data_IF_592836617841
#
_entry.id   IF_592836617841
#
_cell.length_a   1.000
_cell.length_b   1.000
_cell.length_c   1.000
_cell.angle_alpha   90.00
_cell.angle_beta   90.00
_cell.angle_gamma   90.00
#
_symmetry.space_group_name_H-M   'P 1'
#
loop_
_entity.id
_entity.type
_entity.pdbx_description
1 polymer ?
#
# COMPACT_ATOMS: atom_id res chain seq x y z
N UNK A 1 -1.61 -16.19 -13.63
CA UNK A 1 -1.14 -15.08 -12.41
C UNK A 1 -2.09 -14.64 -11.81
N UNK A 2 -1.86 -14.81 -10.72
CA UNK A 2 -2.11 -14.53 -9.37
C UNK A 2 -2.98 -13.56 -9.31
N UNK A 3 -4.57 -13.20 -8.98
CA UNK A 3 -4.57 -12.10 -8.84
C UNK A 3 -4.13 -11.19 -7.63
N UNK A 4 -4.58 -10.07 -7.89
CA UNK A 4 -3.96 -8.94 -7.14
C UNK A 4 -4.74 -8.94 -5.84
N UNK A 5 -6.02 -9.60 -5.44
CA UNK A 5 -6.84 -9.80 -4.03
C UNK A 5 -5.86 -11.07 -3.76
N UNK A 6 -5.36 -12.46 -4.47
CA UNK A 6 -4.84 -13.43 -3.88
C UNK A 6 -3.20 -12.82 -2.91
N UNK A 7 -2.88 -11.93 -3.99
CA UNK A 7 -1.53 -11.67 -2.98
C UNK A 7 -1.47 -10.64 -2.36
N UNK A 8 -2.68 -9.93 -1.98
CA UNK A 8 -2.87 -8.91 -1.02
C UNK A 8 -3.29 -9.95 0.45
N UNK A 9 -4.62 -11.41 -0.08
CA UNK A 9 -4.46 -12.13 1.20
C UNK A 9 -3.57 -13.05 1.36
N UNK A 10 -2.85 -13.17 0.78
CA UNK A 10 -1.17 -14.20 1.39
C UNK A 10 -0.08 -12.90 1.99
N UNK A 11 -0.39 -11.59 1.89
CA UNK A 11 0.81 -10.71 2.23
C UNK A 11 0.12 -10.27 3.81
N UNK A 12 -1.39 -10.41 3.90
CA UNK A 12 -2.17 -10.21 5.24
C UNK A 12 -2.07 -11.76 6.24
N UNK A 13 -1.76 -12.95 5.62
CA UNK A 13 -1.70 -14.14 6.31
C UNK A 13 0.26 -14.35 6.12
N UNK A 14 0.56 -14.18 5.35
CA UNK A 14 2.25 -13.93 6.25
C UNK A 14 3.13 -13.05 5.08
N UNK A 15 3.37 -11.81 5.76
CA UNK A 15 3.97 -10.49 5.63
C UNK A 15 5.50 -10.75 5.33
N UNK A 16 6.30 -11.97 5.07
CA UNK A 16 7.32 -12.45 5.93
C UNK A 16 7.97 -12.97 4.27
N UNK A 17 7.27 -14.03 3.64
CA UNK A 17 7.11 -14.25 2.45
C UNK A 17 6.44 -14.10 0.89
N UNK A 18 6.90 -12.92 1.43
CA UNK A 18 6.47 -11.91 0.22
C UNK A 18 7.54 -11.67 -1.16
N UNK A 19 7.11 -12.16 -2.70
CA UNK A 19 7.93 -11.61 -3.43
C UNK A 19 7.95 -10.01 -3.68
N UNK A 20 9.28 -9.06 -4.29
CA UNK A 20 9.16 -8.31 -4.65
C UNK A 20 8.32 -8.03 -5.81
N UNK A 21 8.65 -8.96 -6.55
CA UNK A 21 7.45 -8.49 -7.90
C UNK A 21 5.94 -8.48 -7.63
N UNK A 22 5.62 -9.31 -6.69
CA UNK A 22 4.41 -9.30 -6.03
C UNK A 22 4.03 -7.95 -5.61
N UNK A 23 4.62 -7.53 -4.51
CA UNK A 23 4.09 -6.29 -3.98
C UNK A 23 4.43 -4.93 -5.05
N UNK A 24 5.47 -5.32 -5.96
CA UNK A 24 5.82 -4.15 -6.91
C UNK A 24 3.96 -3.73 -7.99
N UNK A 25 4.04 -5.56 -8.11
CA UNK A 25 2.40 -5.29 -9.45
C UNK A 25 1.04 -4.78 -8.20
N UNK A 26 1.11 -5.99 -6.88
CA UNK A 26 0.35 -4.76 -5.98
C UNK A 26 0.50 -2.93 -5.82
N UNK A 27 1.50 -2.33 -5.65
CA UNK A 27 1.55 -1.17 -5.60
C UNK A 27 1.29 -0.40 -6.63
N UNK A 28 1.78 -1.03 -7.99
CA UNK A 28 1.58 -0.77 -9.12
C UNK A 28 0.35 -0.65 -9.61
N UNK A 29 -0.69 -1.24 -9.04
CA UNK A 29 -2.42 -1.23 -9.39
C UNK A 29 -2.97 -0.27 -8.57
N UNK A 30 -2.40 -0.01 -7.56
CA UNK A 30 -3.38 1.03 -6.31
C UNK A 30 -2.51 2.11 -6.36
N UNK A 31 -1.53 2.45 -6.80
CA UNK A 31 -0.63 3.82 -6.47
C UNK A 31 -0.38 4.45 -7.90
N UNK A 32 -0.38 3.53 -8.86
CA UNK A 32 0.27 3.93 -10.52
C UNK A 32 1.66 3.29 -10.80
N UNK A 33 2.43 4.16 -11.44
CA UNK A 33 3.45 4.02 -12.07
C UNK A 33 4.60 4.13 -10.83
N UNK A 34 5.72 3.79 -10.50
CA UNK A 34 6.61 4.05 -9.67
C UNK A 34 7.60 4.95 -10.03
N UNK A 35 8.02 6.06 -9.25
CA UNK A 35 8.55 7.22 -10.13
C UNK A 35 10.12 7.04 -10.50
N UNK A 36 10.56 6.09 -9.98
CA UNK A 36 12.27 5.20 -9.48
C UNK A 36 12.18 3.98 -9.78
N UNK A 37 12.34 3.65 -11.28
CA UNK A 37 12.57 1.78 -11.67
C UNK A 37 13.70 1.59 -11.97
N UNK A 38 14.71 2.09 -11.72
CA UNK A 38 15.82 1.98 -12.05
C UNK A 38 16.82 0.94 -11.23
N UNK A 39 16.25 1.31 -9.49
CA UNK A 39 16.44 0.82 -8.65
C UNK A 39 16.05 -0.53 -7.49
N UNK A 40 16.41 -1.28 -7.59
CA UNK A 40 15.64 -2.24 -6.23
C UNK A 40 14.84 -1.09 -5.24
N UNK A 41 15.24 -0.22 -5.14
CA UNK A 41 14.48 0.89 -4.80
C UNK A 41 13.07 1.58 -5.22
N UNK A 42 11.59 1.49 -5.04
CA UNK A 42 10.77 1.99 -6.08
C UNK A 42 10.16 2.84 -4.97
N UNK A 43 9.52 4.02 -5.20
CA UNK A 43 9.08 4.92 -4.38
C UNK A 43 7.94 5.68 -5.00
N UNK A 44 6.43 4.91 -4.41
CA UNK A 44 5.19 5.35 -4.95
C UNK A 44 4.35 7.01 -4.56
N UNK A 45 3.79 7.30 -5.32
CA UNK A 45 3.30 8.53 -4.51
C UNK A 45 1.66 8.28 -4.10
N UNK A 46 1.22 8.39 -3.17
CA UNK A 46 -0.01 8.17 -3.10
C UNK A 46 -1.34 9.13 -3.19
N UNK A 47 -2.16 8.88 -3.36
CA UNK A 47 -3.24 9.64 -3.88
C UNK A 47 -3.91 11.00 -2.43
N UNK A 48 -3.57 10.45 -1.44
CA UNK A 48 -4.60 11.47 -0.41
C UNK A 48 -3.74 12.06 -0.06
N UNK A 49 -4.14 13.33 0.99
CA UNK A 49 -3.64 14.42 1.02
C UNK A 49 -2.55 14.50 2.00
N UNK A 50 -1.49 15.66 1.93
CA UNK A 50 0.15 15.26 2.60
C UNK A 50 1.14 14.65 2.09
N UNK A 51 2.23 14.07 3.03
CA UNK A 51 3.17 13.39 2.38
C UNK A 51 3.16 11.79 3.32
N UNK A 52 2.49 11.38 2.77
CA UNK A 52 2.52 10.03 2.32
C UNK A 52 3.20 8.97 1.43
N UNK A 53 4.06 8.32 1.34
CA UNK A 53 4.64 7.60 0.44
C UNK A 53 5.07 6.39 0.54
N UNK A 54 4.54 5.42 -0.37
CA UNK A 54 4.96 4.31 0.02
C UNK A 54 6.66 3.71 -0.74
N UNK A 55 7.88 3.57 0.40
CA UNK A 55 8.97 3.31 -0.06
C UNK A 55 8.48 1.46 -0.20
N UNK A 56 9.43 0.81 -1.12
CA UNK A 56 9.67 -0.42 -1.06
C UNK A 56 11.25 -1.16 -1.43
N UNK A 57 11.69 -1.84 -1.11
CA UNK A 57 13.12 -2.10 -1.51
C UNK A 57 12.70 -3.73 -1.88
N UNK A 58 13.61 -4.15 -2.35
CA UNK A 58 14.09 -5.45 -2.44
C UNK A 58 14.83 -5.76 -1.53
N UNK A 59 14.99 -7.14 -0.87
CA UNK A 59 15.48 -7.54 0.09
C UNK A 59 16.26 -8.51 -0.28
N UNK A 60 16.47 -9.63 0.84
CA UNK A 60 17.60 -11.02 0.61
C UNK A 60 16.22 -11.59 -0.19
N UNK A 61 17.26 -12.73 -0.96
CA UNK A 61 16.42 -13.59 -1.83
C UNK A 61 15.01 -12.87 -2.73
N UNK A 62 15.06 -11.78 -3.66
CA UNK A 62 14.71 -11.09 -3.83
C UNK A 62 12.81 -11.11 -3.57
N UNK A 63 12.70 -11.68 -2.03
CA UNK A 63 11.67 -10.83 -1.20
C UNK A 63 11.41 -9.15 -0.53
N UNK A 64 10.69 -9.08 -0.37
CA UNK A 64 10.26 -7.98 0.29
C UNK A 64 10.95 -7.36 1.48
N UNK A 65 10.60 -6.52 2.21
CA UNK A 65 11.03 -6.21 3.49
C UNK A 65 9.42 -6.22 4.38
N UNK A 66 9.20 -7.32 5.18
CA UNK A 66 8.07 -7.64 5.97
C UNK A 66 7.04 -6.36 6.62
N UNK A 67 8.41 -5.58 7.03
CA UNK A 67 7.99 -4.07 7.29
C UNK A 67 7.37 -3.30 6.03
N UNK A 68 7.93 -3.31 5.13
CA UNK A 68 7.19 -2.45 3.83
C UNK A 68 5.61 -3.46 3.51
N UNK A 69 5.94 -4.70 3.34
CA UNK A 69 4.67 -5.31 3.06
C UNK A 69 3.60 -4.49 3.57
N UNK A 70 3.73 -4.39 5.26
CA UNK A 70 2.81 -4.23 6.43
C UNK A 70 2.35 -2.38 5.72
N UNK A 71 3.83 -1.98 5.98
CA UNK A 71 2.72 -0.52 5.28
C UNK A 71 2.31 -0.65 4.36
N UNK A 72 2.83 -1.11 3.11
CA UNK A 72 1.49 -1.25 1.99
C UNK A 72 0.77 -1.52 2.14
N UNK A 73 0.29 -2.36 3.31
CA UNK A 73 -1.07 -2.88 3.56
C UNK A 73 -2.28 -2.12 4.20
N UNK A 74 -1.44 -1.12 5.19
CA UNK A 74 -2.15 0.14 6.19
C UNK A 74 -2.51 0.99 4.47
N UNK A 75 -1.52 1.25 3.57
CA UNK A 75 -2.07 2.27 2.69
C UNK A 75 -3.05 2.13 1.67
N UNK A 76 -3.11 1.06 1.64
CA UNK A 76 -4.20 0.41 1.22
C UNK A 76 -6.03 0.58 1.90
N UNK A 77 -5.65 -0.19 2.89
CA UNK A 77 -6.68 0.43 4.00
C UNK A 77 -6.81 1.66 4.01
N UNK A 78 -6.23 2.27 4.12
CA UNK A 78 -6.42 4.14 4.37
C UNK A 78 -7.53 4.55 2.65
N UNK A 79 -6.41 3.66 1.60
CA UNK A 79 -6.92 4.01 0.15
C UNK A 79 -8.74 3.70 0.12
N UNK A 80 -9.09 2.44 0.85
CA UNK A 80 -10.34 1.78 0.98
C UNK A 80 -11.22 2.32 1.30
N UNK A 81 -10.78 2.86 2.82
CA UNK A 81 -11.13 3.63 4.08
C UNK A 81 -11.83 4.99 3.14
N UNK A 82 -10.99 5.94 2.40
CA UNK A 82 -11.38 7.19 1.78
C UNK A 82 -11.90 7.24 0.52
N UNK A 83 -12.13 5.59 0.25
CA UNK A 83 -13.12 5.57 -0.95
C UNK A 83 -14.68 5.11 -0.66
N UNK A 84 -14.55 4.79 0.61
CA UNK A 84 -16.03 4.58 1.39
C UNK A 84 -16.04 5.53 2.03
N UNK A 85 -17.12 6.87 1.48
CA UNK A 85 -17.55 8.05 2.15
C UNK A 85 -17.55 7.53 3.71
N UNK A 86 -16.81 8.66 4.81
CA UNK A 86 -17.52 7.91 6.16
C UNK A 86 -19.01 7.70 6.37
N UNK A 87 -19.45 7.03 6.93
CA UNK A 87 -20.73 6.68 7.29
C UNK A 87 -21.55 8.10 7.18
N UNK A 88 -22.44 8.24 6.63
CA UNK A 88 -23.59 9.52 6.27
C UNK A 88 -24.59 9.42 7.47
N UNK A 89 -23.64 9.15 8.61
CA UNK A 89 -24.29 8.65 10.13
C UNK A 89 -23.94 8.97 11.20
N UNK A 90 -22.72 10.04 11.23
CA UNK A 90 -22.56 10.84 12.54
C UNK A 90 -22.19 12.60 12.43
N UNK A 91 -22.89 13.25 12.36
CA UNK A 91 -23.36 14.16 12.59
C UNK A 91 -22.66 14.06 13.97
N UNK A 92 -21.29 15.36 14.28
CA UNK A 92 -21.41 16.61 15.05
C UNK A 92 -19.54 16.43 14.97
N UNK A 93 -19.22 17.03 14.57
CA UNK A 93 -17.79 18.22 14.97
C UNK A 93 -18.05 19.40 14.90
N UNK A 94 -18.76 19.89 16.08
CA UNK A 94 -19.25 21.52 16.50
C UNK A 94 -17.71 22.23 16.43
N UNK A 95 -17.92 22.94 15.77
CA UNK A 95 -17.28 24.35 15.78
C UNK A 95 -17.05 24.71 17.00
N UNK A 96 -15.97 25.36 17.63
CA UNK A 96 -15.48 25.96 18.74
C UNK A 96 -14.41 25.95 19.61
N UNK A 97 -13.52 26.73 19.46
CA UNK A 97 -12.56 27.87 20.20
C UNK A 97 -11.76 28.57 19.15
#
# INVERSE_FOLDING_TARGET
MAQINDIIAAMRQNPCDVRFADLKKVCTCYFGEARQSKTSHLVYKTPWQGNPRVNIQEGKNRKAKPYQVRQVLDAIDKLENISKPPNADSCEYKEGY
#
